data_IF_932491733684
#
_entry.id   IF_932491733684
#
_cell.length_a   1.000
_cell.length_b   1.000
_cell.length_c   1.000
_cell.angle_alpha   90.00
_cell.angle_beta   90.00
_cell.angle_gamma   90.00
#
_symmetry.space_group_name_H-M   'P 1'
#
loop_
_entity.id
_entity.type
_entity.pdbx_description
1 polymer ?
#
# COMPACT_ATOMS: atom_id res chain seq x y z
N UNK A 1 12.78 -9.72 1.94
CA UNK A 1 12.09 -10.07 1.18
C UNK A 1 11.38 -9.08 0.56
N UNK A 2 12.07 -8.40 -0.36
CA UNK A 2 11.08 -7.02 -1.35
C UNK A 2 10.15 -7.58 -2.04
N UNK A 3 8.90 -6.62 -2.30
CA UNK A 3 7.84 -6.70 -3.28
C UNK A 3 8.69 -6.67 -4.83
N UNK A 4 8.48 -7.01 -5.48
CA UNK A 4 8.18 -6.73 -6.86
C UNK A 4 8.29 -5.67 -7.50
N UNK A 5 9.57 -4.75 -7.86
CA UNK A 5 9.26 -3.20 -8.08
C UNK A 5 8.43 -3.13 -9.11
N UNK A 6 7.55 -3.62 -9.90
CA UNK A 6 6.27 -3.49 -10.50
C UNK A 6 5.14 -3.74 -9.74
N UNK A 7 4.96 -4.33 -9.04
CA UNK A 7 4.20 -4.37 -7.99
C UNK A 7 4.08 -3.45 -7.06
N UNK A 8 5.46 -2.87 -6.55
CA UNK A 8 5.36 -1.42 -5.90
C UNK A 8 4.81 -0.51 -6.34
N UNK A 9 5.67 -0.14 -7.88
CA UNK A 9 5.41 1.26 -8.51
C UNK A 9 3.22 1.24 -8.92
N UNK A 10 2.78 -0.05 -8.87
CA UNK A 10 1.38 -0.19 -9.54
C UNK A 10 0.55 0.52 -8.01
N UNK A 11 1.17 -0.25 -7.06
CA UNK A 11 0.94 0.20 -5.38
C UNK A 11 0.98 1.33 -5.24
N UNK A 12 1.79 1.87 -5.94
CA UNK A 12 1.58 3.42 -5.09
C UNK A 12 0.92 4.33 -6.49
N UNK A 13 0.95 4.01 -7.60
CA UNK A 13 -0.55 4.79 -8.40
C UNK A 13 -1.50 4.73 -7.56
N UNK A 14 -2.27 3.20 -7.61
CA UNK A 14 -3.22 2.91 -6.81
C UNK A 14 -3.37 4.15 -5.48
N UNK A 15 -2.43 4.05 -4.51
CA UNK A 15 -2.20 4.46 -2.85
C UNK A 15 -3.00 6.10 -3.28
N UNK A 16 -1.90 6.76 -4.40
CA UNK A 16 -2.08 8.21 -4.39
C UNK A 16 -3.45 8.47 -5.44
N UNK A 17 -4.25 7.42 -5.24
CA UNK A 17 -5.56 7.76 -5.94
C UNK A 17 -6.73 7.68 -4.95
N UNK A 18 -6.48 6.89 -3.23
CA UNK A 18 -7.11 6.46 -2.15
C UNK A 18 -6.39 7.42 -1.52
N UNK A 19 -7.23 8.08 0.12
CA UNK A 19 -6.81 8.78 1.11
C UNK A 19 -6.96 7.77 2.40
N UNK A 20 -7.10 6.19 2.11
CA UNK A 20 -6.99 5.40 3.07
C UNK A 20 -6.65 4.43 2.58
N UNK A 21 -5.34 3.73 3.69
CA UNK A 21 -4.39 2.47 3.10
C UNK A 21 -4.89 1.53 2.71
N UNK A 22 -4.59 1.30 1.23
CA UNK A 22 -5.07 0.42 0.25
C UNK A 22 -3.92 -0.62 -0.28
N UNK A 23 -4.23 -1.75 -0.58
CA UNK A 23 -3.11 -3.01 -0.52
C UNK A 23 -3.16 -2.75 -2.69
N UNK A 24 -2.29 -3.27 -2.77
CA UNK A 24 -1.53 -3.77 -3.68
C UNK A 24 -2.71 -3.46 -5.60
N UNK A 25 -3.81 -3.94 -5.11
CA UNK A 25 -5.03 -4.04 -5.70
C UNK A 25 -6.00 -2.80 -5.88
N UNK A 26 -5.76 -2.30 -4.72
CA UNK A 26 -6.98 -1.04 -4.69
C UNK A 26 -8.02 -1.50 -3.50
N UNK A 27 -8.01 -2.41 -3.04
CA UNK A 27 -8.86 -2.64 -1.57
C UNK A 27 -8.44 -2.11 -0.46
N UNK A 28 -9.20 -1.30 -0.20
CA UNK A 28 -8.78 -0.89 1.70
C UNK A 28 -8.40 -1.81 2.52
N UNK A 29 -6.97 -1.77 3.13
CA UNK A 29 -6.18 -2.30 4.46
C UNK A 29 -7.13 -2.81 5.38
N UNK A 30 -8.17 -3.76 5.53
CA UNK A 30 -8.59 -4.00 6.87
C UNK A 30 -7.54 -4.26 8.28
N UNK A 31 -8.19 -3.42 9.61
CA UNK A 31 -7.08 -3.69 10.63
C UNK A 31 -6.67 -5.04 10.84
N UNK A 32 -7.52 -5.99 10.42
CA UNK A 32 -7.11 -7.60 10.66
C UNK A 32 -6.27 -8.10 9.45
N UNK A 33 -5.74 -7.23 8.65
CA UNK A 33 -4.71 -7.41 7.41
C UNK A 33 -3.51 -7.20 7.85
N UNK A 34 -3.10 -7.09 9.31
CA UNK A 34 -1.60 -6.72 10.01
C UNK A 34 -0.67 -7.03 9.14
N UNK A 35 -0.23 -8.16 8.25
CA UNK A 35 0.83 -8.57 7.13
C UNK A 35 0.71 -7.55 6.56
N UNK A 36 -0.19 -7.13 5.13
CA UNK A 36 -0.51 -6.48 4.11
C UNK A 36 -0.42 -4.66 4.79
N UNK A 37 -0.58 -4.36 5.90
CA UNK A 37 -0.35 -2.88 6.62
C UNK A 37 1.04 -3.26 7.06
N UNK A 38 1.76 -4.18 7.17
CA UNK A 38 3.33 -3.97 7.63
C UNK A 38 3.80 -3.81 6.57
N UNK A 39 4.00 -4.84 5.43
CA UNK A 39 4.18 -4.34 3.83
C UNK A 39 4.26 -3.01 3.29
N UNK A 40 3.12 -3.02 3.43
CA UNK A 40 2.68 -1.03 2.82
C UNK A 40 3.61 -0.57 3.72
N UNK A 41 3.31 -0.33 4.95
CA UNK A 41 4.80 0.71 5.42
C UNK A 41 5.84 0.23 5.46
N UNK A 42 6.67 -0.61 5.96
CA UNK A 42 8.05 -1.25 5.21
C UNK A 42 8.69 -0.61 4.19
N UNK A 43 7.50 -1.07 3.32
CA UNK A 43 8.16 -0.22 1.39
C UNK A 43 7.83 0.88 1.48
N UNK A 44 7.19 1.80 2.31
CA UNK A 44 7.68 3.16 2.49
C UNK A 44 5.53 3.99 1.59
N UNK A 45 4.77 3.04 1.59
CA UNK A 45 3.62 3.33 0.65
C UNK A 45 2.68 4.29 1.58
N UNK A 46 2.86 4.60 2.48
CA UNK A 46 2.35 4.92 3.50
C UNK A 46 2.27 6.51 3.39
N UNK A 47 3.64 7.15 2.68
CA UNK A 47 3.88 8.44 2.35
C UNK A 47 2.89 8.57 1.27
N UNK A 48 2.64 8.30 0.37
CA UNK A 48 1.47 8.70 0.07
C UNK A 48 0.15 8.88 -0.16
N UNK A 49 -0.63 8.96 0.92
CA UNK A 49 -1.71 9.44 1.13
C UNK A 49 -1.67 10.59 1.62
N UNK A 50 -2.65 10.65 0.53
CA UNK A 50 -3.00 12.40 0.77
C UNK A 50 -4.16 12.74 1.96
N UNK A 51 -3.01 13.86 2.72
CA UNK A 51 -3.77 14.43 3.95
C UNK A 51 -4.44 15.64 3.68
#
# INVERSE_FOLDING_TARGET
MGIDIVIKKNWIEIQKKHDVPVNAIGVKIANKDERTLKVWQEEGIDKFIKK
#
